data_IF_945106091291
#
_entry.id   IF_945106091291
#
_cell.length_a   1.000
_cell.length_b   1.000
_cell.length_c   1.000
_cell.angle_alpha   90.00
_cell.angle_beta   90.00
_cell.angle_gamma   90.00
#
_symmetry.space_group_name_H-M   'P 1'
#
loop_
_entity.id
_entity.type
_entity.pdbx_description
1 polymer ?
#
# COMPACT_ATOMS: atom_id res chain seq x y z
N UNK A 1 16.72 0.16 -1.45
CA UNK A 1 16.08 0.57 -0.66
C UNK A 1 14.87 1.27 -0.52
N UNK A 2 15.25 2.16 -1.05
CA UNK A 2 14.37 3.42 -1.54
C UNK A 2 13.25 3.46 -2.80
N UNK A 3 13.66 2.49 -3.61
CA UNK A 3 13.08 2.36 -5.07
C UNK A 3 11.72 0.97 -4.52
N UNK A 4 12.50 0.16 -3.69
CA UNK A 4 11.49 -0.50 -3.25
C UNK A 4 10.13 -0.14 -1.97
N UNK A 5 10.38 0.98 -1.48
CA UNK A 5 9.70 1.74 -0.32
C UNK A 5 8.65 2.43 -1.18
N UNK A 6 9.41 3.39 -2.20
CA UNK A 6 8.08 4.23 -3.06
C UNK A 6 7.44 2.97 -4.18
N UNK A 7 7.77 1.98 -4.40
CA UNK A 7 7.02 1.02 -5.30
C UNK A 7 6.08 0.56 -4.14
N UNK A 8 6.45 -0.27 -2.56
CA UNK A 8 5.03 -0.37 -2.44
C UNK A 8 3.86 0.86 -1.99
N UNK A 9 4.72 2.13 -1.29
CA UNK A 9 4.06 3.20 -1.14
C UNK A 9 3.02 3.54 -1.99
N UNK A 10 3.43 3.37 -3.49
CA UNK A 10 2.74 3.87 -4.72
C UNK A 10 1.49 2.33 -4.47
N UNK A 11 1.88 1.04 -4.82
CA UNK A 11 0.75 -0.21 -4.66
C UNK A 11 -0.41 0.29 -3.41
N UNK A 12 -0.02 0.65 -2.27
CA UNK A 12 -0.45 0.61 -1.10
C UNK A 12 -1.55 1.88 -1.30
N UNK A 13 -1.34 3.01 -1.53
CA UNK A 13 -1.82 4.15 -2.29
C UNK A 13 -3.05 3.56 -3.20
N UNK A 14 -2.40 3.00 -4.25
CA UNK A 14 -3.89 2.53 -4.99
C UNK A 14 -4.50 1.35 -4.55
N UNK A 15 -3.98 0.86 -3.60
CA UNK A 15 -5.19 -0.58 -3.42
C UNK A 15 -5.94 0.18 -2.30
N UNK A 16 -5.64 1.23 -1.84
CA UNK A 16 -6.72 1.91 -0.83
C UNK A 16 -7.29 3.08 -1.57
N UNK A 17 -6.93 3.48 -2.36
CA UNK A 17 -8.20 4.35 -3.50
C UNK A 17 -8.81 3.29 -3.92
N UNK A 18 -8.63 1.91 -4.29
CA UNK A 18 -9.51 0.97 -4.87
C UNK A 18 -10.81 0.62 -3.48
N UNK A 19 -9.97 0.27 -2.30
CA UNK A 19 -10.67 -0.05 -1.43
C UNK A 19 -12.18 1.47 -1.19
N UNK A 20 -11.55 2.53 -1.20
CA UNK A 20 -12.38 3.53 -1.06
C UNK A 20 -13.23 3.79 -2.31
N UNK A 21 -12.86 3.28 -3.57
CA UNK A 21 -14.20 3.04 -4.45
C UNK A 21 -14.90 2.67 -4.03
N UNK A 22 -14.87 1.03 -3.42
CA UNK A 22 -15.38 -0.21 -3.31
C UNK A 22 -16.43 0.06 -2.17
N UNK A 23 -15.92 0.78 -1.03
CA UNK A 23 -16.72 1.06 0.14
C UNK A 23 -17.47 1.97 -0.37
N UNK A 24 -17.42 3.14 -1.07
CA UNK A 24 -18.33 4.50 -1.40
C UNK A 24 -19.63 4.16 -2.77
N UNK A 25 -19.03 3.99 -3.67
CA UNK A 25 -19.53 3.32 -4.50
C UNK A 25 -19.57 1.55 -5.22
N UNK A 26 -19.13 1.09 -4.41
CA UNK A 26 -19.62 -0.16 -4.71
C UNK A 26 -18.57 -0.56 -6.25
N UNK A 27 -17.56 -0.05 -6.81
CA UNK A 27 -17.19 -0.15 -7.63
C UNK A 27 -15.61 -0.22 -7.45
N UNK A 28 -15.39 -1.77 -7.98
CA UNK A 28 -14.32 -2.14 -8.01
C UNK A 28 -13.11 -1.96 -8.88
N UNK A 29 -12.20 -0.97 -8.93
CA UNK A 29 -11.79 -0.85 -10.35
C UNK A 29 -10.79 -2.17 -10.59
N UNK A 30 -10.35 -3.16 -9.86
CA UNK A 30 -9.52 -3.81 -10.18
C UNK A 30 -10.28 -4.74 -10.72
N UNK A 31 -11.26 -5.03 -10.85
CA UNK A 31 -12.33 -6.47 -11.03
C UNK A 31 -13.23 -5.86 -12.10
N UNK A 32 -13.41 -4.35 -12.47
CA UNK A 32 -13.49 -3.98 -13.56
C UNK A 32 -12.39 -3.68 -14.88
N UNK A 33 -10.96 -3.73 -14.28
CA UNK A 33 -10.03 -3.69 -15.61
C UNK A 33 -9.89 -5.03 -15.60
N UNK A 34 -9.30 -5.79 -14.67
CA UNK A 34 -8.80 -7.15 -14.99
C UNK A 34 -9.91 -8.34 -14.47
N UNK A 35 -11.24 -8.04 -14.24
CA UNK A 35 -11.70 -9.19 -14.01
C UNK A 35 -12.29 -9.90 -15.84
N UNK A 36 -11.99 -9.35 -16.73
CA UNK A 36 -12.11 -9.85 -18.04
C UNK A 36 -11.12 -11.31 -17.92
N UNK A 37 -9.62 -10.57 -17.38
CA UNK A 37 -8.53 -11.46 -17.68
C UNK A 37 -8.71 -13.51 -17.24
N UNK A 38 -8.37 -13.05 -15.86
CA UNK A 38 -8.76 -14.54 -15.06
C UNK A 38 -8.63 -14.03 -13.80
N UNK A 39 -9.62 -14.62 -12.92
CA UNK A 39 -9.79 -14.65 -11.62
C UNK A 39 -8.81 -14.92 -10.43
N UNK A 40 -7.59 -15.50 -11.29
CA UNK A 40 -6.39 -15.80 -10.31
C UNK A 40 -5.40 -14.64 -10.50
N UNK A 41 -5.54 -13.46 -11.87
CA UNK A 41 -4.72 -12.40 -12.12
C UNK A 41 -5.21 -11.34 -10.87
N UNK A 42 -6.63 -11.29 -10.96
CA UNK A 42 -6.89 -10.35 -9.97
C UNK A 42 -6.77 -10.53 -8.14
N UNK A 43 -6.87 -11.91 -7.78
CA UNK A 43 -6.72 -12.04 -6.75
C UNK A 43 -4.76 -12.04 -6.42
N UNK A 44 -3.91 -12.07 -7.60
CA UNK A 44 -2.52 -11.95 -7.20
C UNK A 44 -2.80 -10.30 -7.01
N UNK A 45 -3.15 -9.27 -7.49
CA UNK A 45 -3.24 -8.22 -7.26
C UNK A 45 -3.29 -7.92 -5.83
N UNK A 46 -4.39 -8.07 -5.24
CA UNK A 46 -4.49 -7.94 -4.03
C UNK A 46 -4.01 -8.62 -3.29
N UNK A 47 -3.39 -9.68 -3.11
CA UNK A 47 -2.36 -10.20 -2.46
C UNK A 47 -0.92 -9.58 -2.12
N UNK A 48 -0.65 -8.83 -3.82
CA UNK A 48 0.52 -7.46 -4.11
C UNK A 48 -0.01 -6.56 -2.98
N UNK A 49 -0.99 -5.80 -3.27
CA UNK A 49 -1.77 -4.94 -2.65
C UNK A 49 -1.67 -5.46 -1.02
N UNK A 50 -1.64 -6.01 -0.41
CA UNK A 50 -1.73 -6.51 0.86
C UNK A 50 -0.49 -6.76 1.62
N UNK A 51 0.51 -6.99 0.53
CA UNK A 51 1.98 -7.45 1.18
C UNK A 51 2.56 -6.15 1.06
N UNK A 52 2.50 -5.36 -0.16
CA UNK A 52 2.69 -3.70 0.09
C UNK A 52 2.31 -2.86 1.59
N UNK A 53 1.03 -3.30 1.88
CA UNK A 53 0.58 -2.92 3.15
C UNK A 53 1.63 -3.39 4.26
N UNK A 54 1.38 -4.34 4.07
CA UNK A 54 2.28 -5.22 5.42
C UNK A 54 4.13 -4.66 5.54
N UNK A 55 4.31 -4.78 3.80
CA UNK A 55 5.79 -4.37 4.06
C UNK A 55 6.08 -3.20 4.80
N UNK A 56 4.67 -1.51 4.05
CA UNK A 56 4.75 -0.27 4.59
C UNK A 56 4.79 -0.55 6.56
N UNK A 57 3.93 -1.05 6.62
CA UNK A 57 3.71 -0.72 7.88
C UNK A 57 4.61 -1.37 9.28
N UNK A 58 5.62 -2.44 8.28
CA UNK A 58 6.62 -3.17 8.79
C UNK A 58 7.85 -2.00 9.05
N UNK A 59 7.98 -1.85 8.00
CA UNK A 59 9.03 -0.26 7.44
C UNK A 59 9.00 1.06 7.61
N UNK A 60 7.70 1.49 7.46
CA UNK A 60 7.34 2.69 7.46
C UNK A 60 8.49 3.68 8.76
N UNK A 61 8.59 2.87 9.93
CA UNK A 61 9.01 3.82 11.46
C UNK A 61 10.25 3.95 11.19
N UNK A 62 11.20 3.11 10.02
CA UNK A 62 12.51 3.34 9.85
C UNK A 62 12.42 4.07 8.84
N UNK A 63 11.76 3.92 7.85
CA UNK A 63 11.84 5.10 6.60
C UNK A 63 11.43 6.03 6.58
N UNK A 64 10.30 6.63 7.63
CA UNK A 64 9.48 8.02 7.66
C UNK A 64 10.64 8.74 8.44
N UNK A 65 11.04 9.85 7.41
CA UNK A 65 12.03 11.23 8.22
C UNK A 65 11.33 12.02 9.47
N UNK A 66 9.46 11.68 9.56
CA UNK A 66 9.02 12.41 10.50
C UNK A 66 8.90 11.19 11.63
N UNK A 67 8.82 9.90 11.80
CA UNK A 67 8.77 9.27 12.75
C UNK A 67 10.32 8.59 13.13
N UNK A 68 10.91 8.76 12.48
CA UNK A 68 12.43 8.47 12.90
C UNK A 68 12.61 9.95 14.06
N UNK A 69 12.87 9.27 15.27
CA UNK A 69 13.13 9.82 16.13
C UNK A 69 14.67 10.17 16.48
N UNK A 70 14.44 11.67 15.96
CA UNK A 70 15.82 12.61 15.73
C UNK A 70 15.07 13.68 16.92
N UNK A 71 14.32 12.87 17.62
CA UNK A 71 13.62 14.35 18.04
C UNK A 71 12.97 14.28 19.94
N UNK A 72 13.61 13.51 20.24
CA UNK A 72 13.14 12.99 21.60
C UNK A 72 14.09 12.24 22.19
N UNK A 73 15.17 13.39 23.46
CA UNK A 73 15.90 12.72 24.07
C UNK A 73 17.60 13.07 24.31
N UNK A 74 17.71 14.02 24.14
CA UNK A 74 19.62 14.65 24.12
C UNK A 74 19.19 15.85 24.53
N UNK A 75 18.33 16.16 25.48
CA UNK A 75 18.17 17.67 26.40
C UNK A 75 17.85 17.13 27.54
N UNK A 76 19.02 17.03 28.29
CA UNK A 76 19.26 17.14 29.63
C UNK A 76 20.50 15.88 30.62
#
# INVERSE_FOLDING_TARGET
>A
MKQLHMLAFVLLVVGGLNWLLVGLFEMDLVMSLLGGVSPMLVKAVYVLVGLAAVYEVVTHKGNCRACSSDGMGSSM
#
